data_IF_210083398919
#
_entry.id   IF_210083398919
#
_cell.length_a   1.000
_cell.length_b   1.000
_cell.length_c   1.000
_cell.angle_alpha   90.00
_cell.angle_beta   90.00
_cell.angle_gamma   90.00
#
_symmetry.space_group_name_H-M   'P 1'
#
loop_
_entity.id
_entity.type
_entity.pdbx_description
1 polymer ?
#
# COMPACT_ATOMS: atom_id res chain seq x y z
N UNK A 1 -19.86 -20.12 -9.37
CA UNK A 1 -20.06 -18.42 -9.43
C UNK A 1 -19.62 -17.99 -7.90
N UNK A 2 -18.81 -17.11 -8.55
CA UNK A 2 -17.57 -16.43 -6.85
C UNK A 2 -18.50 -15.45 -6.44
N UNK A 3 -18.80 -16.47 -5.27
CA UNK A 3 -20.01 -14.93 -4.65
C UNK A 3 -19.28 -14.16 -3.49
N UNK A 4 -19.64 -12.96 -3.79
CA UNK A 4 -18.95 -11.50 -3.46
C UNK A 4 -19.22 -11.36 -2.33
N UNK A 5 -18.85 -10.68 -0.94
CA UNK A 5 -19.62 -11.03 0.52
C UNK A 5 -18.58 -9.54 0.90
N UNK A 6 -19.76 -8.72 1.10
CA UNK A 6 -18.34 -7.27 1.51
C UNK A 6 -18.10 -7.81 3.38
N UNK A 7 -16.47 -7.38 3.38
CA UNK A 7 -15.69 -7.75 4.22
C UNK A 7 -15.62 -6.46 5.28
N UNK A 8 -15.52 -5.35 6.01
CA UNK A 8 -15.06 -5.05 7.02
C UNK A 8 -13.85 -4.74 7.40
N UNK A 9 -13.12 -3.91 7.53
CA UNK A 9 -11.64 -3.38 8.30
C UNK A 9 -12.22 -2.19 8.84
N UNK A 10 -11.58 -3.00 10.13
CA UNK A 10 -11.34 -2.02 11.23
C UNK A 10 -9.72 -2.21 11.91
N UNK A 11 -9.08 -0.94 11.35
CA UNK A 11 -7.46 -1.02 11.91
C UNK A 11 -7.15 0.34 12.18
N UNK A 12 -6.06 0.59 12.72
CA UNK A 12 -4.80 2.06 13.20
C UNK A 12 -5.03 2.40 11.65
N UNK A 13 -5.02 3.40 11.34
CA UNK A 13 -4.31 4.48 10.43
C UNK A 13 -2.74 4.24 10.38
N UNK A 14 -1.87 4.15 9.55
CA UNK A 14 -0.59 3.67 9.97
C UNK A 14 0.08 5.08 10.16
N UNK A 15 1.03 5.09 10.56
CA UNK A 15 1.75 6.41 11.51
C UNK A 15 0.66 7.54 12.14
N UNK A 16 -0.43 7.15 12.90
CA UNK A 16 -1.18 8.11 13.05
C UNK A 16 -0.54 9.18 14.36
N UNK A 17 0.35 8.72 14.98
CA UNK A 17 0.79 9.68 16.01
C UNK A 17 1.48 10.58 15.41
N UNK A 18 2.25 10.52 14.11
CA UNK A 18 2.79 11.33 12.97
C UNK A 18 1.64 12.70 12.89
N UNK A 19 0.86 11.88 12.06
CA UNK A 19 -0.30 12.27 11.26
C UNK A 19 -1.18 13.37 13.03
N UNK A 20 -1.20 12.64 13.86
CA UNK A 20 -1.94 13.69 15.21
C UNK A 20 -0.72 14.64 15.57
N UNK A 21 0.55 14.30 15.46
CA UNK A 21 1.50 15.38 15.84
C UNK A 21 1.33 16.20 14.47
N UNK A 22 1.38 16.45 13.26
CA UNK A 22 0.90 17.12 11.82
C UNK A 22 -0.15 18.25 12.38
N UNK A 23 -1.22 17.50 12.43
CA UNK A 23 -2.33 18.37 12.78
C UNK A 23 -2.23 19.47 13.80
N UNK A 24 -1.42 19.13 15.07
CA UNK A 24 -1.16 19.96 16.55
C UNK A 24 -0.24 21.22 16.07
N UNK A 25 0.70 21.10 14.93
CA UNK A 25 2.02 21.68 14.55
C UNK A 25 1.34 22.52 14.08
N UNK A 26 0.16 22.24 12.60
CA UNK A 26 -0.10 22.49 11.41
C UNK A 26 -0.83 24.30 11.54
N UNK A 27 -1.33 23.95 12.94
CA UNK A 27 -2.56 25.19 12.83
C UNK A 27 -4.02 24.74 11.87
N UNK A 28 -3.67 23.45 11.31
CA UNK A 28 -5.06 23.30 10.52
C UNK A 28 -6.24 22.71 12.24
N UNK A 29 -7.81 23.38 11.85
CA UNK A 29 -8.13 23.80 12.82
C UNK A 29 -8.93 22.32 13.81
N UNK A 30 -9.39 21.11 12.67
CA UNK A 30 -9.44 19.62 13.13
C UNK A 30 -9.18 18.91 12.57
N UNK A 31 -9.01 17.36 12.48
CA UNK A 31 -9.32 16.25 11.73
C UNK A 31 -9.81 16.55 10.39
N UNK A 32 -11.06 16.58 10.42
CA UNK A 32 -11.97 16.65 9.59
C UNK A 32 -11.84 17.11 8.56
N UNK A 33 -11.00 19.05 8.47
CA UNK A 33 -10.74 18.85 7.19
C UNK A 33 -9.48 18.84 6.10
N UNK A 34 -8.62 17.67 7.36
CA UNK A 34 -7.95 16.76 6.67
C UNK A 34 -8.36 15.46 6.34
N UNK A 35 -9.39 14.74 7.03
CA UNK A 35 -10.23 13.72 6.27
C UNK A 35 -11.06 14.39 4.82
N UNK A 36 -11.42 15.35 4.55
CA UNK A 36 -12.14 16.01 3.37
C UNK A 36 -11.26 16.15 2.55
N UNK A 37 -9.95 16.74 2.84
CA UNK A 37 -9.01 16.67 1.85
C UNK A 37 -8.49 15.54 1.16
N UNK A 38 -8.32 14.83 2.49
CA UNK A 38 -7.82 13.82 1.52
C UNK A 38 -8.60 12.76 0.94
N UNK A 39 -10.08 12.63 1.04
CA UNK A 39 -10.54 12.16 -0.09
C UNK A 39 -10.59 11.60 -1.24
N UNK A 40 -9.40 12.71 -1.87
CA UNK A 40 -9.10 12.93 -3.60
C UNK A 40 -8.16 11.46 -3.49
N UNK A 41 -7.14 11.25 -2.34
CA UNK A 41 -6.50 10.33 -2.31
C UNK A 41 -7.46 8.32 -1.95
N UNK A 42 -8.33 8.54 -1.31
CA UNK A 42 -9.33 7.20 -0.79
C UNK A 42 -9.63 6.40 -1.67
N UNK A 43 -9.99 6.95 -3.18
CA UNK A 43 -10.70 5.98 -4.13
C UNK A 43 -9.22 5.35 -4.61
N UNK A 44 -7.84 5.85 -4.66
CA UNK A 44 -6.59 4.94 -4.96
C UNK A 44 -6.36 4.19 -3.81
N UNK A 45 -6.19 4.84 -2.75
CA UNK A 45 -6.11 3.63 -1.68
C UNK A 45 -6.94 2.70 -1.67
N UNK A 46 -8.47 2.28 -2.03
CA UNK A 46 -9.28 1.33 -1.87
C UNK A 46 -8.90 0.55 -2.93
N UNK A 47 -8.42 1.10 -4.39
CA UNK A 47 -8.36 0.32 -5.29
C UNK A 47 -6.95 -0.42 -5.01
N UNK A 48 -5.95 -0.21 -4.04
CA UNK A 48 -5.07 -0.66 -3.73
C UNK A 48 -5.34 -1.90 -2.89
N UNK A 49 -5.91 -1.72 -1.48
CA UNK A 49 -6.38 -2.72 -0.80
C UNK A 49 -7.43 -3.44 -1.06
N UNK A 50 -8.30 -3.31 -2.14
CA UNK A 50 -9.28 -4.29 -2.71
C UNK A 50 -8.02 -5.66 -3.48
N UNK A 51 -7.52 -4.96 -4.13
CA UNK A 51 -6.61 -6.04 -4.97
C UNK A 51 -5.52 -6.61 -3.46
N UNK A 52 -5.08 -5.74 -2.29
CA UNK A 52 -4.18 -6.82 -1.31
C UNK A 52 -4.61 -7.59 -0.82
N UNK A 53 -6.01 -7.05 -0.29
CA UNK A 53 -6.46 -7.81 1.22
C UNK A 53 -8.32 -8.75 0.27
N UNK A 54 -8.47 -7.72 -0.63
CA UNK A 54 -10.52 -8.57 -1.17
C UNK A 54 -9.75 -9.14 -1.97
N UNK A 55 -8.97 -9.05 -2.87
CA UNK A 55 -9.39 -9.88 -4.03
C UNK A 55 -7.47 -10.70 -4.39
N UNK A 56 -6.75 -10.44 -3.42
CA UNK A 56 -5.37 -11.17 -3.78
C UNK A 56 -5.38 -12.63 -4.29
N UNK A 57 -5.20 -13.02 -5.47
CA UNK A 57 -5.36 -14.25 -5.72
C UNK A 57 -3.98 -15.44 -5.82
N UNK A 58 -3.03 -14.51 -5.24
CA UNK A 58 -1.76 -15.04 -5.74
C UNK A 58 -1.07 -15.20 -3.83
N UNK A 59 -1.50 -15.10 -2.74
CA UNK A 59 -0.77 -15.13 -1.80
C UNK A 59 -1.83 -15.04 -0.68
N UNK A 60 -1.11 -15.13 0.68
CA UNK A 60 -1.85 -15.52 1.84
C UNK A 60 -1.87 -13.99 2.65
N UNK A 61 -0.75 -12.86 2.57
CA UNK A 61 -0.99 -11.27 2.82
C UNK A 61 -0.32 -10.40 1.25
N UNK A 62 -1.33 -10.03 0.43
CA UNK A 62 -1.28 -9.61 -0.66
C UNK A 62 -0.24 -7.64 0.02
N UNK A 63 0.72 -7.57 -1.49
CA UNK A 63 1.50 -6.45 -1.48
C UNK A 63 0.73 -5.66 -2.47
N UNK A 64 -0.54 -5.65 -3.17
CA UNK A 64 -0.97 -4.43 -3.88
C UNK A 64 -0.97 -4.49 -5.62
N UNK A 65 0.45 -5.13 -5.60
CA UNK A 65 1.15 -5.18 -6.77
C UNK A 65 0.74 -6.25 -7.13
N UNK A 66 -0.01 -7.39 -7.35
CA UNK A 66 -0.77 -8.71 -7.62
C UNK A 66 -1.84 -8.22 -8.82
N UNK A 67 -2.28 -7.06 -8.39
CA UNK A 67 -3.31 -6.62 -9.79
C UNK A 67 -2.90 -6.40 -11.05
N UNK A 68 -1.12 -5.71 -10.71
CA UNK A 68 -0.13 -5.49 -12.67
C UNK A 68 -0.19 -6.71 -12.73
N UNK A 69 -0.28 -8.03 -11.60
CA UNK A 69 0.56 -9.02 -12.90
C UNK A 69 -0.38 -10.25 -13.30
N UNK A 70 -1.92 -9.78 -12.60
CA UNK A 70 -2.91 -10.56 -13.65
C UNK A 70 -2.83 -10.23 -14.94
N UNK A 71 -2.72 -11.58 -15.56
CA UNK A 71 -2.37 -11.52 -17.41
C UNK A 71 -1.14 -11.44 -17.50
N UNK A 72 -0.38 -11.32 -16.54
CA UNK A 72 1.49 -11.26 -17.14
C UNK A 72 2.23 -12.40 -16.40
N UNK A 73 1.85 -12.94 -15.50
CA UNK A 73 2.38 -14.14 -14.67
C UNK A 73 1.54 -15.87 -14.90
N UNK A 74 2.30 -16.22 -15.41
CA UNK A 74 1.90 -18.03 -15.18
C UNK A 74 1.28 -18.55 -13.85
N UNK A 75 1.84 -17.94 -13.46
CA UNK A 75 1.36 -18.78 -11.54
C UNK A 75 1.88 -17.56 -10.52
N UNK A 76 1.42 -18.22 -9.77
CA UNK A 76 1.91 -17.16 -8.26
C UNK A 76 3.24 -17.34 -7.73
N UNK A 77 4.12 -18.11 -8.28
CA UNK A 77 5.55 -18.24 -7.78
C UNK A 77 6.38 -17.44 -8.76
N UNK A 78 5.76 -16.88 -10.01
CA UNK A 78 6.12 -16.17 -11.17
C UNK A 78 5.94 -14.87 -10.23
N UNK A 79 4.72 -14.65 -10.55
CA UNK A 79 4.35 -12.96 -9.56
C UNK A 79 4.90 -12.88 -8.61
N UNK A 80 5.31 -13.82 -7.05
CA UNK A 80 6.08 -13.37 -6.31
C UNK A 80 7.54 -13.19 -6.29
N UNK A 81 8.45 -14.24 -7.51
CA UNK A 81 9.24 -13.13 -8.04
C UNK A 81 9.21 -11.59 -8.58
N UNK A 82 8.16 -11.62 -9.35
CA UNK A 82 8.34 -10.21 -9.86
C UNK A 82 8.14 -8.99 -8.65
N UNK A 83 7.31 -9.19 -7.69
CA UNK A 83 6.81 -8.65 -6.68
C UNK A 83 8.57 -8.24 -5.39
N UNK A 84 8.90 -9.68 -5.69
CA UNK A 84 10.12 -9.22 -4.69
C UNK A 84 11.13 -8.28 -5.93
N UNK A 85 11.57 -8.28 -6.93
CA UNK A 85 12.07 -7.69 -8.12
C UNK A 85 11.75 -6.12 -7.64
N UNK A 86 10.28 -5.96 -7.52
CA UNK A 86 10.00 -4.78 -7.56
C UNK A 86 10.53 -4.28 -6.12
N UNK A 87 10.10 -4.61 -4.93
CA UNK A 87 10.63 -4.57 -3.31
C UNK A 87 12.14 -4.16 -3.60
N UNK A 88 12.97 -5.35 -4.17
CA UNK A 88 13.92 -5.05 -4.32
C UNK A 88 14.92 -4.36 -5.24
N UNK A 89 13.91 -3.45 -6.45
CA UNK A 89 14.77 -2.52 -6.74
C UNK A 89 14.04 -1.52 -6.47
N UNK A 90 13.05 -1.06 -5.73
CA UNK A 90 13.26 0.37 -4.58
C UNK A 90 13.77 0.14 -3.26
N UNK A 91 14.08 -0.88 -3.28
CA UNK A 91 15.35 -0.65 -2.17
C UNK A 91 16.60 -0.57 -2.63
N UNK A 92 17.08 -0.99 -3.54
CA UNK A 92 18.23 -0.93 -4.03
C UNK A 92 18.16 0.51 -4.43
N UNK A 93 17.49 0.92 -4.98
CA UNK A 93 17.12 2.73 -5.58
C UNK A 93 17.62 3.62 -4.12
N UNK A 94 17.19 3.54 -3.04
CA UNK A 94 17.59 4.15 -1.75
C UNK A 94 18.41 4.11 -1.01
N UNK A 95 19.21 3.01 -1.35
CA UNK A 95 20.38 2.49 -0.95
C UNK A 95 21.33 3.02 -1.38
N UNK A 96 21.63 3.42 -2.84
CA UNK A 96 22.04 3.75 -3.89
C UNK A 96 21.82 5.42 -3.52
N UNK A 97 21.31 5.65 -3.65
CA UNK A 97 20.62 7.86 -3.86
C UNK A 97 21.67 7.44 -2.16
N UNK A 98 21.28 7.13 -0.66
CA UNK A 98 21.43 7.61 0.50
C UNK A 98 23.39 6.77 0.64
N UNK A 99 24.07 6.13 -0.28
CA UNK A 99 25.08 5.67 0.31
C UNK A 99 25.82 5.68 0.95
N UNK A 100 25.89 6.65 1.43
CA UNK A 100 26.97 7.24 2.51
C UNK A 100 26.30 7.65 3.89
N UNK A 101 24.84 7.78 3.69
CA UNK A 101 24.29 8.08 5.38
C UNK A 101 23.51 6.82 5.53
N UNK A 102 24.46 5.80 6.52
CA UNK A 102 24.26 4.62 7.01
C UNK A 102 23.08 4.84 8.00
N UNK A 103 23.15 6.40 8.51
CA UNK A 103 22.02 6.47 9.58
C UNK A 103 20.45 6.74 9.52
N UNK A 104 20.61 7.14 8.13
CA UNK A 104 19.19 7.54 7.50
C UNK A 104 18.76 6.44 7.07
N UNK A 105 19.58 5.34 6.40
CA UNK A 105 19.23 3.71 5.88
C UNK A 105 18.55 3.01 6.71
N UNK A 106 19.03 3.37 8.48
CA UNK A 106 18.63 2.66 9.37
C UNK A 106 16.99 2.94 9.65
N UNK A 107 17.06 4.70 9.96
CA UNK A 107 15.76 4.88 10.01
C UNK A 107 14.84 5.10 9.26
N UNK A 108 15.19 4.19 7.32
CA UNK A 108 14.08 4.49 6.85
C UNK A 108 13.73 3.24 6.74
N UNK A 109 14.53 1.83 7.04
CA UNK A 109 14.28 0.57 7.08
C UNK A 109 13.29 0.91 8.68
N UNK A 110 13.29 1.11 9.68
CA UNK A 110 12.72 1.25 11.16
C UNK A 110 11.53 2.30 10.82
N UNK A 111 11.71 3.15 10.11
CA UNK A 111 9.94 3.74 9.53
C UNK A 111 9.35 2.61 8.31
N UNK A 112 9.58 1.71 7.79
CA UNK A 112 9.15 0.80 7.05
C UNK A 112 8.47 -0.20 7.72
N UNK A 113 9.51 -0.98 9.00
CA UNK A 113 8.47 -2.16 9.70
C UNK A 113 7.90 -1.14 10.68
N UNK A 114 7.58 0.00 10.89
CA UNK A 114 6.74 0.76 12.20
C UNK A 114 7.36 0.58 13.17
N UNK A 115 8.86 0.39 13.55
CA UNK A 115 9.52 0.83 14.40
C UNK A 115 9.62 2.46 15.35
N UNK A 116 9.74 3.22 13.94
CA UNK A 116 9.48 3.98 14.02
C UNK A 116 8.94 5.09 13.18
N UNK A 117 8.27 6.71 13.70
CA UNK A 117 7.36 7.36 12.72
C UNK A 117 8.60 8.68 11.99
N UNK A 118 9.19 8.50 11.09
CA UNK A 118 10.47 9.34 10.96
C UNK A 118 9.42 10.30 9.47
N UNK A 119 9.80 11.40 9.19
CA UNK A 119 8.62 12.40 8.57
C UNK A 119 9.72 12.32 7.02
N UNK A 120 10.87 12.09 7.22
CA UNK A 120 12.20 12.19 6.24
C UNK A 120 11.75 11.00 5.26
N UNK A 121 11.99 10.07 6.32
CA UNK A 121 11.88 8.68 5.52
C UNK A 121 10.64 8.52 5.03
N UNK A 122 9.66 8.81 6.12
CA UNK A 122 8.24 8.70 5.06
C UNK A 122 7.84 9.50 3.63
N UNK A 123 7.62 10.41 3.94
CA UNK A 123 8.26 10.84 2.34
C UNK A 123 8.91 10.05 1.31
N UNK A 124 10.12 9.95 1.63
CA UNK A 124 10.95 9.28 0.96
C UNK A 124 10.26 8.20 0.25
N UNK A 125 9.41 6.98 1.45
CA UNK A 125 8.88 6.12 1.10
C UNK A 125 7.71 6.41 0.24
N UNK A 126 6.93 7.12 0.48
CA UNK A 126 5.70 7.60 -0.16
C UNK A 126 6.10 8.20 -1.78
N UNK A 127 7.43 8.88 -1.92
CA UNK A 127 7.82 9.22 -3.39
C UNK A 127 8.38 7.78 -3.99
N UNK A 128 9.06 6.67 -3.48
CA UNK A 128 9.44 5.97 -4.45
C UNK A 128 8.07 4.78 -4.84
N UNK A 129 7.24 4.73 -3.40
CA UNK A 129 5.64 3.78 -4.33
C UNK A 129 5.24 4.47 -5.23
N UNK A 130 5.37 6.03 -5.36
CA UNK A 130 4.30 7.10 -6.35
C UNK A 130 5.43 6.67 -7.36
N UNK A 131 6.40 6.79 -7.73
CA UNK A 131 7.68 6.79 -8.98
C UNK A 131 7.32 4.79 -9.19
N UNK A 132 7.54 4.41 -8.31
CA UNK A 132 7.01 2.79 -9.04
C UNK A 132 5.99 2.11 -9.83
N UNK A 133 4.71 2.54 -9.03
CA UNK A 133 2.92 2.91 -9.27
C UNK A 133 2.88 3.49 -10.69
N UNK A 134 3.58 4.75 -10.87
CA UNK A 134 3.56 5.38 -12.36
C UNK A 134 4.60 4.51 -13.12
N UNK A 135 5.55 3.91 -12.80
CA UNK A 135 6.77 2.67 -13.77
C UNK A 135 5.66 1.51 -14.54
N UNK A 136 4.75 1.49 -13.28
CA UNK A 136 3.97 -0.06 -13.77
C UNK A 136 3.02 0.40 -14.06
N UNK A 137 2.34 1.42 -14.25
CA UNK A 137 0.94 2.03 -15.00
C UNK A 137 0.98 2.41 -16.18
N UNK A 138 2.42 3.07 -16.51
CA UNK A 138 2.72 3.09 -18.31
C UNK A 138 3.03 1.92 -18.79
N UNK A 139 3.12 0.62 -18.55
CA UNK A 139 3.52 -0.58 -19.17
C UNK A 139 2.17 -1.54 -18.95
N UNK A 140 0.60 -0.74 -18.53
CA UNK A 140 -0.57 -1.65 -18.82
C UNK A 140 -0.88 -1.68 -19.88
N UNK A 141 -0.86 -0.73 -21.10
CA UNK A 141 -1.07 -0.64 -22.08
C UNK A 141 -1.33 -1.71 -23.08
N UNK A 142 0.30 -2.31 -22.76
CA UNK A 142 1.05 -3.29 -23.41
C UNK A 142 0.56 -4.38 -23.03
N UNK A 143 -0.58 -4.86 -22.14
CA UNK A 143 -1.22 -5.86 -21.60
C UNK A 143 -3.47 -5.83 -21.44
N UNK A 144 -3.96 -6.26 -22.27
CA UNK A 144 -4.77 -6.14 -22.14
C UNK A 144 -5.83 -6.74 -20.54
N UNK A 145 -5.69 -7.76 -20.31
CA UNK A 145 -6.19 -8.75 -19.41
C UNK A 145 -6.00 -7.43 -17.88
N UNK A 146 -4.56 -7.07 -17.86
CA UNK A 146 -4.23 -6.37 -16.69
C UNK A 146 -4.83 -4.92 -16.86
N UNK A 147 -4.96 -4.53 -18.36
CA UNK A 147 -6.56 -2.83 -17.98
C UNK A 147 -7.22 -3.49 -17.53
N UNK A 148 -8.14 -4.35 -18.53
CA UNK A 148 -9.43 -4.88 -17.88
C UNK A 148 -9.56 -4.94 -16.37
N UNK A 149 -8.54 -5.87 -15.59
CA UNK A 149 -8.64 -5.98 -14.30
C UNK A 149 -8.22 -4.59 -13.85
N UNK A 150 -7.92 -4.05 -14.08
CA UNK A 150 -7.43 -2.59 -13.00
C UNK A 150 -8.78 -1.55 -12.99
N UNK A 151 -9.03 -1.54 -14.41
CA UNK A 151 -10.98 -0.70 -14.76
C UNK A 151 -11.86 -1.70 -13.64
N UNK A 152 -12.15 -3.21 -13.97
CA UNK A 152 -12.78 -3.46 -13.12
C UNK A 152 -12.79 -3.16 -11.59
N UNK A 153 -11.35 -3.04 -10.82
CA UNK A 153 -11.31 -3.09 -9.80
C UNK A 153 -11.84 -1.99 -9.22
N UNK A 154 -11.51 -0.62 -10.46
CA UNK A 154 -11.84 0.58 -10.12
C UNK A 154 -13.34 0.81 -10.20
N UNK A 155 -14.09 -0.02 -11.35
CA UNK A 155 -15.49 0.40 -11.00
C UNK A 155 -15.86 -0.19 -9.69
N UNK A 156 -15.16 -1.67 -9.24
CA UNK A 156 -15.84 -2.16 -8.05
C UNK A 156 -15.83 -1.07 -6.82
N UNK A 157 -14.40 -0.44 -6.98
CA UNK A 157 -14.32 0.71 -5.63
C UNK A 157 -15.17 2.16 -5.74
N UNK A 158 -15.96 2.69 -6.58
CA UNK A 158 -17.02 3.66 -6.80
C UNK A 158 -18.19 3.13 -6.65
N UNK A 159 -17.93 1.70 -6.00
CA UNK A 159 -19.38 1.26 -5.80
C UNK A 159 -19.40 1.57 -3.91
N UNK A 160 -18.10 1.69 -3.12
CA UNK A 160 -18.13 1.24 -2.50
C UNK A 160 -18.40 2.59 -1.32
N UNK A 161 -18.64 2.52 0.13
CA UNK A 161 -18.96 3.61 0.80
C UNK A 161 -17.06 4.11 1.22
N UNK A 162 -17.62 5.52 1.36
CA UNK A 162 -15.91 6.08 1.63
C UNK A 162 -15.23 5.63 2.90
N UNK A 163 -14.26 6.29 3.72
CA UNK A 163 -13.70 5.61 4.69
C UNK A 163 -14.14 6.59 5.65
N UNK A 164 -14.31 5.80 6.73
CA UNK A 164 -14.83 6.39 7.87
C UNK A 164 -13.79 6.69 8.60
N UNK A 165 -13.29 7.64 9.70
CA UNK A 165 -11.85 8.19 10.80
C UNK A 165 -12.93 8.40 11.46
N UNK A 166 -12.10 7.60 12.94
CA UNK A 166 -12.76 8.32 14.08
C UNK A 166 -11.43 8.03 15.26
N UNK A 167 -10.98 9.13 15.87
CA UNK A 167 -10.15 9.64 16.66
C UNK A 167 -10.21 9.48 17.87
N UNK A 168 -9.24 8.89 18.82
CA UNK A 168 -9.08 8.78 20.07
C UNK A 168 -8.05 8.93 20.17
N UNK A 169 -7.40 9.69 21.73
CA UNK A 169 -6.56 10.39 22.77
C UNK A 169 -4.94 10.01 22.21
N UNK A 170 -4.80 9.13 21.26
CA UNK A 170 -3.27 8.40 20.98
C UNK A 170 -3.45 7.66 19.07
N UNK A 171 -4.41 8.07 18.24
CA UNK A 171 -4.46 6.57 17.56
C UNK A 171 -5.30 7.36 16.46
N UNK A 172 -5.69 7.33 15.30
CA UNK A 172 -6.60 7.47 14.51
C UNK A 172 -6.78 5.95 13.81
N UNK A 173 -8.75 5.98 14.24
CA UNK A 173 -8.84 4.14 13.18
C UNK A 173 -9.34 4.82 12.24
N UNK A 174 -9.65 3.81 10.86
CA UNK A 174 -10.27 3.67 9.93
C UNK A 174 -11.30 2.61 10.46
N UNK A 175 -12.37 2.96 9.12
CA UNK A 175 -13.24 1.26 8.89
C UNK A 175 -14.03 2.20 7.53
N UNK A 176 -13.07 0.54 6.95
CA UNK A 176 -13.85 0.73 5.08
C UNK A 176 -14.35 -0.76 5.16
N UNK A 177 -14.78 -0.74 3.61
CA UNK A 177 -15.47 -1.78 3.42
C UNK A 177 -15.09 -2.32 2.01
N UNK A 178 -14.30 -3.30 2.08
CA UNK A 178 -14.05 -4.21 0.62
C UNK A 178 -14.86 -5.56 -0.01
N UNK A 179 -14.42 -5.97 -1.13
CA UNK A 179 -15.37 -7.18 -1.72
C UNK A 179 -14.50 -8.51 -1.71
N UNK A 180 -14.76 -8.86 -0.95
CA UNK A 180 -13.92 -10.26 -0.30
C UNK A 180 -14.85 -11.38 -1.90
N UNK A 181 -13.83 -12.24 -2.98
CA UNK A 181 -13.90 -12.68 -3.62
C UNK A 181 -13.93 -14.07 -2.78
N UNK A 182 -14.79 -14.83 -2.33
CA UNK A 182 -14.65 -16.52 -2.12
C UNK A 182 -14.53 -17.01 -3.40
N UNK A 183 -12.89 -17.38 -3.01
CA UNK A 183 -12.25 -18.36 -4.13
C UNK A 183 -12.74 -19.95 -3.86
N UNK A 184 -13.64 -20.52 -4.39
CA UNK A 184 -13.82 -21.78 -4.27
C UNK A 184 -12.79 -23.14 -3.71
N UNK A 185 -11.43 -22.50 -4.52
CA UNK A 185 -10.64 -23.57 -3.83
C UNK A 185 -9.07 -22.69 -4.15
N UNK A 186 -8.95 -22.71 -3.22
CA UNK A 186 -7.60 -21.90 -2.90
C UNK A 186 -6.04 -22.64 -2.89
N UNK A 187 -5.88 -23.37 -4.07
CA UNK A 187 -5.13 -24.38 -3.87
C UNK A 187 -3.63 -23.91 -4.77
N UNK A 188 -4.04 -22.99 -5.13
CA UNK A 188 -2.33 -22.32 -5.44
C UNK A 188 -2.52 -20.60 -4.52
N UNK A 189 -2.79 -20.58 -3.96
CA UNK A 189 -2.14 -19.27 -2.82
C UNK A 189 -0.58 -19.69 -2.06
N UNK A 190 0.31 -19.20 -2.42
CA UNK A 190 1.55 -19.04 -1.98
C UNK A 190 1.73 -18.49 -0.48
N UNK A 191 2.73 -19.12 0.32
CA UNK A 191 3.09 -18.56 1.47
C UNK A 191 4.60 -18.13 1.26
N UNK A 192 4.93 -16.60 1.16
CA UNK A 192 5.76 -16.46 0.38
C UNK A 192 6.67 -16.82 1.86
N UNK A 193 6.78 -16.80 3.11
CA UNK A 193 7.55 -17.28 3.82
C UNK A 193 8.43 -18.25 3.85
N UNK A 194 7.54 -19.31 3.75
CA UNK A 194 8.22 -20.77 3.14
C UNK A 194 8.86 -20.51 2.04
N UNK A 195 9.14 -19.58 1.21
CA UNK A 195 10.17 -19.84 0.06
C UNK A 195 11.02 -19.26 -0.40
N UNK A 196 10.96 -17.76 0.71
CA UNK A 196 11.88 -16.44 0.07
C UNK A 196 13.05 -17.28 0.59
N UNK A 197 14.37 -17.12 0.09
CA UNK A 197 15.65 -16.82 0.61
C UNK A 197 15.81 -16.11 1.56
N UNK A 198 16.37 -15.96 2.85
CA UNK A 198 17.29 -14.69 3.77
C UNK A 198 17.34 -13.39 2.53
N UNK A 199 18.29 -13.33 1.35
CA UNK A 199 18.28 -12.35 1.32
C UNK A 199 17.40 -11.60 0.14
N UNK A 200 15.83 -12.49 0.04
CA UNK A 200 14.98 -12.10 -0.89
C UNK A 200 14.04 -11.13 0.68
N UNK A 201 14.31 -11.46 1.88
CA UNK A 201 13.02 -11.21 2.52
C UNK A 201 13.15 -9.52 3.03
N UNK A 202 14.02 -8.82 2.73
CA UNK A 202 13.91 -7.26 3.05
C UNK A 202 13.08 -6.71 1.69
N UNK A 203 13.05 -7.29 0.42
CA UNK A 203 12.58 -6.89 -0.54
C UNK A 203 11.27 -6.91 -0.54
N UNK A 204 10.77 -8.35 0.39
CA UNK A 204 9.30 -8.62 0.41
C UNK A 204 9.17 -7.94 1.44
N UNK A 205 9.49 -7.61 2.30
CA UNK A 205 8.98 -6.17 3.40
C UNK A 205 8.74 -4.98 3.17
N UNK A 206 9.55 -4.29 1.85
CA UNK A 206 9.33 -3.27 1.07
C UNK A 206 7.89 -3.64 0.47
N UNK A 207 7.90 -4.46 -0.70
CA UNK A 207 6.69 -4.84 -1.02
C UNK A 207 4.89 -4.88 -0.13
N UNK A 208 5.50 -5.89 0.90
CA UNK A 208 4.43 -5.85 2.20
C UNK A 208 3.83 -4.61 2.46
N UNK A 209 5.01 -3.92 3.25
CA UNK A 209 4.50 -2.64 4.09
C UNK A 209 4.74 -1.34 3.44
N UNK A 210 5.25 -1.09 1.76
CA UNK A 210 4.97 0.24 1.44
C UNK A 210 3.94 1.05 0.83
N UNK A 211 2.99 -0.28 0.66
CA UNK A 211 1.85 0.38 0.53
C UNK A 211 1.05 1.14 2.01
N UNK A 212 1.61 0.84 2.77
CA UNK A 212 0.89 1.67 4.28
C UNK A 212 1.28 3.18 4.08
N UNK A 213 2.48 3.65 3.32
CA UNK A 213 3.03 5.40 2.75
C UNK A 213 1.92 5.85 1.73
N UNK A 214 0.79 5.13 0.71
CA UNK A 214 -0.09 5.55 0.45
C UNK A 214 -1.10 5.89 1.23
N UNK A 215 -0.86 5.55 2.14
CA UNK A 215 -2.63 6.25 2.65
C UNK A 215 -2.90 7.61 2.60
N UNK A 216 -4.95 7.86 2.30
CA UNK A 216 -4.89 8.91 2.31
C UNK A 216 -4.39 10.01 2.97
N UNK A 217 -4.24 9.98 4.41
CA UNK A 217 -4.16 10.87 5.37
C UNK A 217 -2.97 11.24 5.51
N UNK A 218 -1.66 9.95 5.27
CA UNK A 218 -0.36 10.47 5.21
C UNK A 218 -0.25 11.05 4.10
N UNK A 219 -0.74 10.83 2.44
CA UNK A 219 -0.19 11.56 1.51
C UNK A 219 -0.95 12.94 1.98
N UNK A 220 -1.93 13.45 2.59
CA UNK A 220 -2.46 14.62 3.03
C UNK A 220 -1.50 15.36 3.74
N UNK A 221 -0.78 14.77 5.49
CA UNK A 221 -0.17 15.33 5.49
C UNK A 221 1.05 15.57 4.95
N UNK A 222 1.78 14.74 4.27
CA UNK A 222 2.98 15.18 3.83
C UNK A 222 2.74 16.38 2.67
N UNK A 223 1.62 17.10 1.85
CA UNK A 223 1.02 17.68 1.12
C UNK A 223 1.06 19.06 1.57
N UNK A 224 0.47 19.17 2.59
CA UNK A 224 0.54 20.19 4.05
C UNK A 224 1.66 20.62 5.12
N UNK A 225 3.31 19.80 4.42
CA UNK A 225 4.36 20.13 5.38
C UNK A 225 4.84 20.58 3.98
N UNK A 226 5.19 22.10 4.75
CA UNK A 226 6.29 22.48 3.70
C UNK A 226 7.65 21.54 3.86
N UNK A 227 8.40 21.34 3.26
CA UNK A 227 9.94 20.80 3.10
C UNK A 227 10.80 22.14 3.52
#
# INVERSE_FOLDING_TARGET
MAVKQLMNIDSNVPFSDWIYWKLHESQVNNLLDFIHSSCFYQYRYLAWEEVRIGRNPYFDQGTGFEGYFVGRCIGAEEALLRVIKVGGDMLNNLVRLHRHEYRYQARMLKTLTGEQSDLQTIAEWAAELGAELARLRCNLIRNPEAADFQAETYELVRTLPSIEYQQDAHAIHQHYSLVRRLVENPTNIVNPSLLLKPSQQEAWLVAQSVGKFGHPLIREALRVSPN
#
